data_IF_174525501789
#
_entry.id   IF_174525501789
#
_cell.length_a   1.000
_cell.length_b   1.000
_cell.length_c   1.000
_cell.angle_alpha   90.00
_cell.angle_beta   90.00
_cell.angle_gamma   90.00
#
_symmetry.space_group_name_H-M   'P 1'
#
loop_
_entity.id
_entity.type
_entity.pdbx_description
1 polymer ?
#
# COMPACT_ATOMS: atom_id res chain seq x y z
N UNK A 1 -20.28 10.13 6.69
CA UNK A 1 -18.95 10.06 6.04
C UNK A 1 -18.40 11.80 4.95
N UNK A 2 -17.81 12.43 5.04
CA UNK A 2 -17.28 13.47 4.23
C UNK A 2 -16.41 12.86 3.48
N UNK A 3 -16.51 13.53 2.20
CA UNK A 3 -15.27 13.87 1.22
C UNK A 3 -14.87 15.22 1.22
N UNK A 4 -13.37 15.52 1.47
CA UNK A 4 -12.58 14.55 1.72
C UNK A 4 -13.23 13.97 3.29
N UNK A 5 -12.23 12.72 3.58
CA UNK A 5 -12.16 12.36 4.64
C UNK A 5 -11.28 12.53 5.71
N UNK A 6 -10.26 13.27 5.35
CA UNK A 6 -9.48 13.98 6.28
C UNK A 6 -9.48 15.57 5.96
N UNK A 7 -8.84 16.10 6.84
CA UNK A 7 -8.81 17.71 6.65
C UNK A 7 -8.15 18.32 5.46
N UNK A 8 -8.88 19.34 4.82
CA UNK A 8 -8.09 19.61 3.34
C UNK A 8 -6.40 20.09 3.81
N UNK A 9 -5.80 20.42 4.70
CA UNK A 9 -4.28 20.42 4.37
C UNK A 9 -4.00 19.28 5.28
N UNK A 10 -4.54 18.32 5.14
CA UNK A 10 -3.53 17.21 5.14
C UNK A 10 -3.68 16.17 3.81
N UNK A 11 -2.18 15.87 3.27
CA UNK A 11 -2.07 15.53 1.82
C UNK A 11 -1.70 13.76 2.55
N UNK A 12 -2.52 12.72 2.39
CA UNK A 12 -1.91 11.32 2.68
C UNK A 12 -2.72 10.40 1.02
N UNK A 13 -1.80 10.58 -0.12
CA UNK A 13 -1.99 9.85 -1.31
C UNK A 13 -1.77 8.48 -0.74
N UNK A 14 -2.26 7.37 -1.76
CA UNK A 14 -1.63 6.34 -1.84
C UNK A 14 -2.64 5.25 -0.14
N UNK A 15 -3.69 6.01 -0.01
CA UNK A 15 -4.09 5.52 0.99
C UNK A 15 -4.29 3.67 1.35
N UNK A 16 -4.17 3.30 2.54
CA UNK A 16 -4.33 1.76 2.64
C UNK A 16 -4.91 1.55 3.97
N UNK A 17 -6.77 1.35 3.81
CA UNK A 17 -7.06 1.21 4.86
C UNK A 17 -6.81 0.08 5.43
N UNK A 18 -7.09 -0.41 6.73
CA UNK A 18 -6.79 -1.55 7.69
C UNK A 18 -7.44 -1.31 8.85
N UNK A 19 -8.18 -2.51 9.33
CA UNK A 19 -9.10 -2.52 10.71
C UNK A 19 -8.07 -3.00 11.56
N UNK A 20 -8.11 -2.30 12.97
CA UNK A 20 -7.40 -3.34 13.59
C UNK A 20 -8.39 -2.83 15.39
N UNK A 21 -8.53 -4.04 15.88
CA UNK A 21 -9.34 -3.87 17.10
C UNK A 21 -10.54 -3.23 16.49
N UNK A 22 -10.89 -1.79 17.11
CA UNK A 22 -12.16 -1.24 17.06
C UNK A 22 -11.94 0.43 16.31
N UNK A 23 -11.04 0.13 15.22
CA UNK A 23 -10.86 1.35 14.84
C UNK A 23 -10.32 0.91 13.22
N UNK A 24 -10.73 1.51 12.36
CA UNK A 24 -9.68 2.03 11.02
C UNK A 24 -8.90 3.07 10.90
N UNK A 25 -7.50 1.83 10.37
CA UNK A 25 -6.41 3.00 10.38
C UNK A 25 -6.13 3.28 8.66
N UNK A 26 -5.40 3.88 8.60
CA UNK A 26 -5.20 4.70 6.81
C UNK A 26 -3.81 4.94 7.25
N UNK A 27 -3.19 4.36 6.45
CA UNK A 27 -2.01 4.21 6.40
C UNK A 27 -1.11 4.54 4.67
N UNK A 28 -0.44 6.04 4.47
CA UNK A 28 -0.45 6.32 3.17
C UNK A 28 0.89 7.11 3.03
N UNK A 29 1.42 7.59 1.66
CA UNK A 29 2.40 8.59 1.73
C UNK A 29 2.11 9.76 2.82
N UNK A 30 3.11 10.52 2.84
CA UNK A 30 2.78 11.51 2.93
C UNK A 30 3.30 12.91 2.28
N UNK A 31 2.37 13.59 1.73
CA UNK A 31 3.10 14.60 0.50
C UNK A 31 3.28 15.59 1.14
N UNK A 32 4.19 16.44 1.24
CA UNK A 32 4.67 17.91 1.56
C UNK A 32 3.63 19.51 0.91
N UNK A 33 3.27 19.68 1.51
CA UNK A 33 2.41 20.94 1.25
C UNK A 33 3.37 21.97 0.21
N UNK A 34 2.58 22.84 -0.72
CA UNK A 34 3.68 23.50 -1.10
C UNK A 34 4.80 22.81 -2.18
N UNK A 35 4.99 21.68 -2.39
CA UNK A 35 6.13 21.08 -2.95
C UNK A 35 5.49 20.73 -4.07
N UNK A 36 6.36 20.09 -5.30
CA UNK A 36 6.04 20.00 -6.64
C UNK A 36 6.32 18.54 -6.81
N UNK A 37 7.07 18.04 -5.61
CA UNK A 37 7.27 16.78 -5.97
C UNK A 37 6.59 15.46 -4.37
N UNK A 38 6.41 14.45 -5.27
CA UNK A 38 5.47 13.31 -4.37
C UNK A 38 6.61 12.69 -3.52
N UNK A 39 5.89 12.55 -1.75
CA UNK A 39 6.18 11.93 -0.59
C UNK A 39 6.82 12.75 0.00
N UNK A 40 7.36 12.25 1.24
CA UNK A 40 8.25 13.02 2.23
C UNK A 40 9.22 12.02 2.80
N UNK A 41 10.08 12.33 3.80
CA UNK A 41 10.79 11.17 4.42
C UNK A 41 10.30 10.64 5.57
N UNK A 42 8.97 10.69 5.95
CA UNK A 42 7.94 10.32 7.31
C UNK A 42 6.68 10.34 6.74
N UNK A 43 6.24 9.05 7.68
CA UNK A 43 4.91 8.58 7.27
C UNK A 43 4.23 8.89 8.33
N UNK A 44 2.82 8.98 8.47
CA UNK A 44 1.67 9.55 9.07
C UNK A 44 0.61 8.93 9.00
N UNK A 45 -0.13 8.53 10.52
CA UNK A 45 -1.26 7.77 10.85
C UNK A 45 -2.18 8.08 11.21
N UNK A 46 -3.52 8.04 10.58
CA UNK A 46 -5.29 8.60 11.16
C UNK A 46 -5.45 7.10 11.23
N UNK A 47 -6.47 7.26 11.86
CA UNK A 47 -7.68 6.16 12.59
C UNK A 47 -9.00 6.87 12.55
N UNK A 48 -9.98 6.22 12.72
CA UNK A 48 -11.42 6.75 12.87
C UNK A 48 -11.91 5.46 13.70
N UNK A 49 -12.43 5.66 14.83
CA UNK A 49 -13.11 4.37 15.70
C UNK A 49 -14.45 3.46 14.41
N UNK A 50 -14.47 2.41 14.48
CA UNK A 50 -15.83 1.65 13.43
C UNK A 50 -17.06 2.52 13.95
N UNK A 51 -17.55 2.70 14.76
CA UNK A 51 -18.80 3.49 15.07
C UNK A 51 -19.11 4.73 15.03
N UNK A 52 -18.02 5.61 14.67
CA UNK A 52 -17.83 7.15 14.29
C UNK A 52 -16.94 7.93 12.84
N UNK A 53 -17.19 6.91 11.84
CA UNK A 53 -16.02 7.28 10.54
C UNK A 53 -15.83 9.04 10.40
N UNK A 54 -16.70 9.64 11.42
CA UNK A 54 -16.43 11.15 10.96
C UNK A 54 -15.29 11.72 12.08
N UNK A 55 -14.71 10.79 13.29
CA UNK A 55 -14.00 11.09 13.95
C UNK A 55 -12.64 10.70 13.76
N UNK A 56 -12.18 11.10 12.57
CA UNK A 56 -10.19 11.12 12.14
C UNK A 56 -9.35 11.82 13.40
N UNK A 57 -8.89 11.05 14.04
CA UNK A 57 -7.56 11.35 14.75
C UNK A 57 -6.39 11.45 14.15
N UNK A 58 -5.16 12.37 14.13
CA UNK A 58 -3.80 11.88 13.25
C UNK A 58 -3.08 11.56 14.46
N UNK A 59 -2.19 10.38 14.49
CA UNK A 59 -1.53 9.61 15.52
C UNK A 59 0.20 10.52 15.28
N UNK A 60 0.11 11.55 14.18
CA UNK A 60 1.72 11.91 13.97
C UNK A 60 2.05 11.06 13.06
N UNK A 61 3.57 11.27 13.26
CA UNK A 61 4.53 10.49 12.19
C UNK A 61 4.78 9.10 12.88
N UNK A 62 4.77 8.43 11.96
CA UNK A 62 4.85 6.78 12.38
C UNK A 62 6.37 6.39 12.08
N UNK A 63 7.01 6.44 11.22
CA UNK A 63 8.32 6.05 10.81
C UNK A 63 9.36 6.82 10.11
N UNK A 64 10.22 7.26 9.66
CA UNK A 64 11.26 8.76 9.21
C UNK A 64 12.44 7.64 8.59
N UNK A 65 12.80 8.38 7.41
CA UNK A 65 14.10 8.00 6.91
C UNK A 65 15.26 9.01 7.41
N UNK A 66 14.60 10.19 7.73
CA UNK A 66 15.66 11.08 8.18
C UNK A 66 15.31 11.84 9.57
N UNK A 67 16.77 12.57 10.08
CA UNK A 67 16.79 12.91 11.38
C UNK A 67 15.82 14.21 11.06
N UNK A 68 15.04 14.67 11.88
CA UNK A 68 14.37 16.25 12.07
C UNK A 68 14.85 16.17 13.60
N UNK A 69 14.58 17.45 13.60
CA UNK A 69 14.29 18.78 14.97
C UNK A 69 14.28 17.27 16.14
N UNK A 70 13.37 16.99 16.19
CA UNK A 70 12.31 15.91 17.35
C UNK A 70 12.78 14.19 17.23
N UNK A 71 13.29 13.93 16.18
CA UNK A 71 13.24 12.66 15.70
C UNK A 71 14.28 11.92 15.31
N UNK A 72 14.80 11.10 15.34
CA UNK A 72 15.92 10.09 14.86
C UNK A 72 15.52 9.39 13.55
N UNK A 73 16.28 9.09 12.82
CA UNK A 73 15.78 8.05 11.69
C UNK A 73 15.46 6.94 12.33
N UNK A 74 14.42 6.33 11.74
CA UNK A 74 13.76 4.67 12.01
C UNK A 74 14.75 3.66 11.42
N UNK A 75 15.56 4.53 10.13
CA UNK A 75 16.19 3.40 9.17
C UNK A 75 17.70 3.22 10.15
N UNK A 76 17.80 3.58 10.88
CA UNK A 76 19.21 3.28 11.26
C UNK A 76 20.85 4.02 10.49
N UNK A 77 20.03 5.33 9.83
CA UNK A 77 20.87 5.76 8.50
C UNK A 77 21.17 4.39 7.53
N UNK A 78 20.61 3.75 7.10
CA UNK A 78 20.52 2.56 6.27
C UNK A 78 20.12 3.31 4.88
N UNK A 79 19.15 4.60 4.22
CA UNK A 79 18.34 5.32 3.92
C UNK A 79 18.25 6.60 4.56
N UNK A 80 18.47 7.68 3.83
CA UNK A 80 17.58 8.96 3.74
C UNK A 80 16.47 9.17 2.52
N UNK A 81 16.18 8.43 2.18
CA UNK A 81 15.40 8.66 0.79
C UNK A 81 13.81 8.85 1.23
N UNK A 82 12.74 8.98 0.45
CA UNK A 82 11.50 9.36 0.74
C UNK A 82 10.65 8.22 0.85
N UNK A 83 10.01 7.86 1.74
CA UNK A 83 8.76 6.76 1.30
C UNK A 83 7.92 6.98 0.59
N UNK A 84 7.35 5.92 0.50
CA UNK A 84 6.26 5.84 -0.81
C UNK A 84 5.51 4.15 -0.05
N UNK A 85 3.70 4.63 -0.70
CA UNK A 85 2.46 3.90 -0.63
C UNK A 85 2.90 2.54 0.41
N UNK A 86 2.99 2.90 1.72
CA UNK A 86 3.05 1.77 2.73
C UNK A 86 1.59 1.22 3.22
N UNK A 87 2.10 -0.11 3.56
CA UNK A 87 0.80 -1.10 4.13
C UNK A 87 1.11 -1.71 5.37
N UNK A 88 0.29 -1.59 5.59
CA UNK A 88 0.51 -2.30 7.89
C UNK A 88 -0.46 -3.53 7.51
N UNK A 89 0.29 -4.65 8.16
CA UNK A 89 -0.46 -6.02 8.72
C UNK A 89 -0.22 -6.24 9.68
N UNK A 90 -1.44 -6.62 10.66
CA UNK A 90 -0.72 -7.79 12.11
C UNK A 90 -0.83 -9.11 11.55
N UNK A 91 0.44 -9.60 12.45
CA UNK A 91 0.29 -10.74 12.87
C UNK A 91 0.87 -11.41 14.22
N UNK A 92 0.24 -11.94 14.79
CA UNK A 92 0.83 -12.88 16.15
C UNK A 92 0.89 -11.56 17.20
N UNK A 93 0.28 -10.35 17.33
CA UNK A 93 0.16 -9.19 17.88
C UNK A 93 1.21 -8.35 17.48
N UNK A 94 1.68 -8.25 16.52
CA UNK A 94 2.70 -7.31 16.13
C UNK A 94 2.26 -6.84 14.72
N UNK A 95 2.84 -5.66 14.82
CA UNK A 95 1.72 -4.91 13.07
C UNK A 95 3.25 -4.51 12.48
N UNK A 96 3.60 -4.82 11.26
CA UNK A 96 4.10 -4.98 10.13
C UNK A 96 4.52 -3.65 9.27
N UNK A 97 5.12 -3.06 9.08
CA UNK A 97 4.82 -1.80 8.36
C UNK A 97 5.94 -2.47 6.49
N UNK A 98 5.23 -1.93 5.19
CA UNK A 98 5.67 -2.36 4.72
C UNK A 98 5.96 -1.04 3.45
N UNK A 99 7.04 -0.32 3.16
CA UNK A 99 6.72 0.58 2.45
C UNK A 99 8.13 0.57 1.70
N UNK A 100 7.91 1.19 0.43
CA UNK A 100 9.00 1.69 -0.47
C UNK A 100 9.61 2.71 -0.30
N UNK A 101 10.98 2.38 -1.38
CA UNK A 101 11.44 3.79 -0.87
C UNK A 101 12.66 3.65 -1.97
N UNK A 102 13.00 5.23 -2.72
CA UNK A 102 13.14 5.27 -4.29
C UNK A 102 14.85 4.79 -3.87
N UNK A 103 15.47 4.22 -4.80
CA UNK A 103 16.93 3.64 -4.85
C UNK A 103 16.96 2.70 -3.84
N UNK A 104 16.23 2.30 -3.37
CA UNK A 104 16.37 0.77 -2.55
C UNK A 104 15.26 -0.16 -2.29
N UNK A 105 15.56 -0.96 -1.61
CA UNK A 105 14.74 -2.37 -2.04
C UNK A 105 13.56 -2.56 -1.34
N UNK A 106 13.37 -1.14 -0.33
CA UNK A 106 12.29 -1.08 0.66
C UNK A 106 12.80 -1.37 1.98
N UNK A 107 11.71 -1.48 2.94
CA UNK A 107 11.92 -1.58 4.06
C UNK A 107 10.60 -1.97 4.92
N UNK A 108 11.03 -3.44 6.02
CA UNK A 108 9.92 -4.00 7.22
C UNK A 108 9.77 -2.99 8.01
N UNK A 109 9.36 -2.46 8.65
CA UNK A 109 9.17 -1.83 10.11
C UNK A 109 8.18 -2.62 10.74
N UNK A 110 8.26 -2.91 12.09
CA UNK A 110 7.98 -3.08 13.47
C UNK A 110 7.60 -2.41 14.50
N UNK A 111 6.06 -2.54 15.00
CA UNK A 111 5.63 -1.87 16.00
C UNK A 111 4.68 -3.29 17.11
N UNK A 112 4.55 -2.85 18.31
CA UNK A 112 3.73 -3.10 18.98
C UNK A 112 2.05 -2.28 19.02
N UNK A 113 2.10 -1.76 18.46
CA UNK A 113 0.81 -0.85 18.10
C UNK A 113 0.34 -0.41 16.46
N UNK A 114 -0.48 -0.45 16.21
CA UNK A 114 -1.21 -0.32 14.64
C UNK A 114 -0.33 1.26 14.39
N UNK A 115 -0.71 2.31 15.14
CA UNK A 115 -0.21 3.38 14.98
C UNK A 115 1.10 3.58 14.99
N UNK A 116 1.89 2.86 15.10
CA UNK A 116 3.32 3.25 15.37
C UNK A 116 3.93 3.71 16.86
N UNK A 117 5.16 4.13 17.20
CA UNK A 117 6.32 3.99 15.91
C UNK A 117 6.61 2.62 15.99
N UNK A 118 6.86 2.52 14.48
CA UNK A 118 7.72 1.60 13.70
C UNK A 118 9.23 1.90 14.01
N UNK A 119 9.42 0.83 13.93
CA UNK A 119 11.12 0.68 13.71
C UNK A 119 11.61 -0.44 12.77
N UNK A 120 12.88 0.03 12.38
CA UNK A 120 13.58 -0.93 11.18
C UNK A 120 13.68 -2.50 11.55
N UNK A 121 12.59 -3.24 10.82
CA UNK A 121 13.30 -4.48 11.36
C UNK A 121 14.17 -5.15 10.49
N UNK A 122 14.23 -4.78 8.62
CA UNK A 122 14.82 -5.37 7.95
C UNK A 122 14.61 -4.91 6.76
N UNK A 123 15.77 -4.66 5.56
CA UNK A 123 15.31 -4.63 4.70
C UNK A 123 14.56 -6.04 3.60
N UNK A 124 14.03 -6.59 2.59
CA UNK A 124 13.40 -8.11 2.32
C UNK A 124 14.86 -8.21 1.87
N UNK A 125 15.22 -9.52 2.68
CA UNK A 125 15.50 -10.67 2.09
C UNK A 125 15.57 -11.93 0.64
N UNK A 126 15.99 -12.13 -0.40
CA UNK A 126 15.70 -12.49 -1.61
C UNK A 126 17.01 -13.11 -2.40
N UNK A 127 16.68 -14.11 -2.83
CA UNK A 127 17.76 -14.65 -3.91
C UNK A 127 17.32 -13.64 -4.95
N UNK A 128 18.24 -13.60 -6.16
CA UNK A 128 18.22 -12.60 -6.92
C UNK A 128 16.73 -13.42 -8.26
N UNK A 129 16.95 -14.33 -8.30
CA UNK A 129 16.39 -15.37 -9.24
C UNK A 129 14.44 -15.22 -8.54
N UNK A 130 14.46 -14.93 -7.20
CA UNK A 130 13.06 -14.47 -6.93
C UNK A 130 12.74 -13.15 -6.50
N UNK A 131 13.53 -12.16 -7.11
CA UNK A 131 12.61 -10.71 -7.29
C UNK A 131 12.76 -10.56 -8.66
N UNK A 132 11.27 -9.84 -8.85
CA UNK A 132 10.92 -9.15 -9.82
C UNK A 132 11.27 -7.76 -9.75
N UNK A 133 11.38 -6.98 -11.22
CA UNK A 133 12.40 -5.72 -10.88
C UNK A 133 12.99 -5.50 -10.46
N UNK A 134 13.97 -6.72 -10.56
CA UNK A 134 15.82 -6.01 -9.74
C UNK A 134 15.41 -5.89 -8.08
N UNK A 135 14.86 -6.41 -7.54
CA UNK A 135 14.11 -6.04 -6.22
C UNK A 135 13.29 -4.94 -5.74
N UNK A 136 12.88 -4.59 -6.36
CA UNK A 136 12.19 -2.98 -6.39
C UNK A 136 10.63 -3.44 -5.60
N UNK A 137 10.19 -3.43 -4.89
CA UNK A 137 9.19 -3.81 -4.10
C UNK A 137 7.95 -2.67 -4.24
N UNK A 138 7.63 -2.07 -5.37
CA UNK A 138 6.91 -0.85 -5.53
C UNK A 138 5.57 -0.54 -5.31
N UNK A 139 5.21 0.25 -4.38
CA UNK A 139 3.87 -0.02 -3.99
C UNK A 139 3.24 -1.37 -3.03
N UNK A 140 3.93 -2.24 -2.31
CA UNK A 140 3.68 -3.37 -1.87
C UNK A 140 2.98 -3.38 -1.56
N UNK A 141 1.88 -4.15 -1.53
CA UNK A 141 0.87 -4.94 -0.68
C UNK A 141 0.39 -5.69 0.03
N UNK A 142 0.06 -6.03 1.06
CA UNK A 142 0.70 -7.27 1.65
C UNK A 142 -0.87 -8.25 2.44
N UNK A 143 -0.49 -9.37 2.25
CA UNK A 143 -2.01 -10.10 2.89
C UNK A 143 -1.49 -11.22 3.89
N UNK A 144 -1.98 -11.66 4.76
CA UNK A 144 -1.79 -12.47 5.99
C UNK A 144 -3.28 -13.64 5.16
N UNK A 145 -3.01 -14.50 4.98
CA UNK A 145 -4.23 -15.68 4.38
C UNK A 145 -4.43 -16.38 5.71
N UNK A 146 -5.49 -17.24 5.40
CA UNK A 146 -6.23 -18.00 6.97
C UNK A 146 -5.54 -19.15 7.56
N UNK A 147 -4.70 -19.32 6.47
CA UNK A 147 -3.47 -20.60 7.07
C UNK A 147 -2.64 -20.21 7.26
N UNK A 148 -2.46 -18.95 7.51
CA UNK A 148 -1.17 -18.25 8.18
C UNK A 148 0.27 -17.72 7.56
N UNK A 149 -0.18 -18.08 5.87
CA UNK A 149 0.70 -17.78 5.04
C UNK A 149 1.01 -16.08 4.92
N UNK A 150 2.39 -15.38 3.90
CA UNK A 150 2.43 -14.15 3.66
C UNK A 150 2.51 -14.17 2.85
N UNK A 151 1.79 -12.94 1.62
CA UNK A 151 2.08 -12.59 0.95
C UNK A 151 2.24 -11.27 0.08
N UNK A 152 3.16 -11.18 -0.37
CA UNK A 152 3.57 -9.92 -1.06
C UNK A 152 3.09 -9.82 -2.59
N UNK A 153 2.30 -8.15 -3.16
CA UNK A 153 2.44 -8.08 -4.53
C UNK A 153 2.50 -6.86 -4.79
N UNK A 154 3.83 -6.69 -5.71
CA UNK A 154 4.29 -5.64 -5.83
C UNK A 154 4.12 -5.40 -7.40
N UNK A 155 4.80 -3.92 -8.00
CA UNK A 155 5.54 -3.92 -9.27
C UNK A 155 5.41 -2.04 -9.92
N UNK A 156 5.63 -2.09 -10.92
CA UNK A 156 5.78 -0.76 -11.54
C UNK A 156 5.40 -1.53 -13.14
N UNK A 157 4.72 -0.89 -13.73
CA UNK A 157 3.84 -1.71 -15.17
C UNK A 157 4.03 -3.18 -15.35
N UNK A 158 4.38 -3.92 -14.79
CA UNK A 158 4.14 -5.46 -14.36
C UNK A 158 3.67 -6.14 -12.49
N UNK A 159 2.79 -7.06 -12.50
CA UNK A 159 2.30 -7.15 -11.25
C UNK A 159 3.01 -8.46 -11.32
N UNK A 160 3.85 -8.22 -10.29
CA UNK A 160 4.33 -9.37 -9.21
C UNK A 160 4.28 -10.35 -7.80
N UNK A 161 4.31 -11.25 -7.38
CA UNK A 161 4.02 -11.93 -6.43
C UNK A 161 5.02 -12.74 -5.68
N UNK A 162 5.27 -12.49 -4.61
CA UNK A 162 6.27 -13.59 -3.69
C UNK A 162 5.46 -13.94 -2.41
N UNK A 163 5.69 -14.99 -1.94
CA UNK A 163 5.28 -15.54 -0.36
C UNK A 163 6.61 -15.43 0.54
N UNK A 164 6.78 -14.49 1.39
CA UNK A 164 7.34 -14.03 2.77
C UNK A 164 7.41 -14.83 3.36
N UNK A 165 8.42 -15.31 4.41
CA UNK A 165 8.59 -16.17 5.20
C UNK A 165 7.65 -15.60 7.08
N UNK A 166 6.62 -16.33 7.29
CA UNK A 166 5.90 -15.43 8.34
C UNK A 166 6.46 -15.69 9.56
N UNK A 167 8.08 -16.57 10.01
CA UNK A 167 8.98 -16.45 10.86
C UNK A 167 9.99 -15.10 11.19
N UNK A 168 9.99 -14.79 9.78
CA UNK A 168 10.73 -13.07 10.33
C UNK A 168 9.89 -12.09 9.77
N UNK A 169 9.00 -12.46 8.46
CA UNK A 169 8.11 -11.40 7.31
C UNK A 169 8.69 -10.25 6.91
N UNK A 170 9.89 -10.83 6.38
CA UNK A 170 10.84 -9.82 5.58
C UNK A 170 11.83 -10.67 4.70
N UNK A 171 11.41 -11.99 4.83
CA UNK A 171 12.47 -13.35 4.03
C UNK A 171 11.63 -13.48 2.79
N UNK A 172 11.78 -13.47 1.31
CA UNK A 172 11.47 -13.74 0.19
C UNK A 172 11.47 -15.14 0.37
N UNK A 173 10.27 -16.06 0.14
CA UNK A 173 10.71 -17.73 0.53
C UNK A 173 10.98 -18.21 -1.48
N UNK A 174 12.30 -18.78 -1.30
CA UNK A 174 12.82 -19.41 -2.52
C UNK A 174 12.00 -20.51 -3.64
N UNK A 175 11.85 -19.60 -4.78
CA UNK A 175 10.91 -20.24 -5.49
C UNK A 175 9.26 -19.50 -5.65
N UNK A 176 9.19 -18.89 -4.81
CA UNK A 176 8.00 -18.28 -4.54
C UNK A 176 7.46 -17.31 -6.06
N UNK A 177 8.58 -16.81 -6.29
CA UNK A 177 8.43 -15.38 -7.41
C UNK A 177 7.37 -15.97 -8.60
N UNK A 178 6.26 -15.38 -9.26
CA UNK A 178 5.48 -15.29 -9.78
C UNK A 178 5.51 -13.52 -10.85
N UNK A 179 5.36 -13.63 -11.93
CA UNK A 179 5.35 -12.56 -12.63
C UNK A 179 4.06 -12.42 -13.27
N UNK A 180 3.41 -11.19 -13.68
CA UNK A 180 2.83 -10.93 -14.61
C UNK A 180 1.37 -11.46 -13.77
N UNK A 181 1.17 -11.84 -12.51
CA UNK A 181 -0.10 -12.38 -11.99
C UNK A 181 -1.44 -11.65 -12.36
N UNK A 182 -1.64 -10.31 -12.55
CA UNK A 182 -2.62 -10.24 -13.81
C UNK A 182 -2.22 -10.46 -15.11
N UNK A 183 -2.89 -10.69 -15.94
CA UNK A 183 -2.85 -10.27 -17.42
C UNK A 183 -2.61 -9.17 -17.96
N UNK A 184 -1.34 -8.88 -17.46
CA UNK A 184 -0.67 -7.78 -18.27
C UNK A 184 -0.02 -7.93 -20.27
N UNK A 185 -0.40 -9.05 -20.56
CA UNK A 185 0.18 -9.29 -22.30
C UNK A 185 -0.14 -8.04 -23.19
N UNK A 186 0.46 -7.92 -24.08
CA UNK A 186 0.82 -6.64 -24.95
C UNK A 186 -0.48 -6.70 -25.80
N UNK A 187 -1.29 -7.90 -25.90
CA UNK A 187 -2.79 -8.07 -26.21
C UNK A 187 -3.76 -7.10 -24.96
N UNK A 188 -3.36 -7.41 -24.05
CA UNK A 188 -4.82 -6.61 -23.06
C UNK A 188 -4.87 -5.01 -23.50
N UNK A 189 -5.69 -4.83 -23.46
CA UNK A 189 -6.41 -3.51 -23.21
C UNK A 189 -5.28 -2.49 -22.32
N UNK A 190 -5.03 -1.47 -22.60
CA UNK A 190 -4.40 -0.17 -21.20
C UNK A 190 -5.21 -0.06 -20.34
N UNK A 191 -6.25 -0.03 -20.13
CA UNK A 191 -7.30 0.24 -19.30
C UNK A 191 -7.20 -0.86 -18.41
N UNK A 192 -6.86 -2.27 -18.71
CA UNK A 192 -6.69 -3.32 -18.00
C UNK A 192 -5.28 -3.47 -17.61
N UNK A 193 -4.66 -3.37 -17.79
CA UNK A 193 -3.02 -3.68 -17.73
C UNK A 193 -2.41 -3.43 -16.46
N UNK A 194 -1.78 -3.51 -15.51
CA UNK A 194 -1.26 -3.04 -14.37
C UNK A 194 -0.03 -1.95 -14.76
N UNK A 195 -0.15 -1.36 -13.58
CA UNK A 195 0.66 0.19 -13.68
C UNK A 195 1.39 -0.36 -12.55
N UNK A 196 0.78 0.15 -11.04
CA UNK A 196 1.10 -0.11 -9.95
C UNK A 196 0.20 -0.23 -8.93
N UNK A 197 0.58 0.16 -7.40
CA UNK A 197 -0.79 0.62 -6.69
C UNK A 197 -1.70 -1.13 -6.15
N UNK A 198 -0.36 -2.23 -6.11
CA UNK A 198 -0.88 -2.98 -5.34
C UNK A 198 -1.45 -3.14 -3.99
N UNK A 199 -3.32 -3.53 -4.23
CA UNK A 199 -3.95 -3.37 -3.02
C UNK A 199 -4.53 -5.03 -2.97
N UNK A 200 -3.82 -5.97 -2.16
CA UNK A 200 -4.68 -7.64 -1.97
C UNK A 200 -6.12 -7.61 -0.93
N UNK A 201 -6.75 -8.45 -1.24
CA UNK A 201 -7.47 -8.58 -0.26
C UNK A 201 -8.06 -10.08 -0.51
N UNK A 202 -8.83 -10.59 0.48
CA UNK A 202 -9.65 -11.99 0.77
C UNK A 202 -10.57 -12.01 0.94
N UNK A 203 -12.18 -12.23 0.38
CA UNK A 203 -13.14 -12.12 0.78
C UNK A 203 -13.87 -13.61 0.08
N UNK A 204 -14.15 -13.84 1.03
CA UNK A 204 -14.25 -15.43 1.42
C UNK A 204 -13.32 -16.69 0.50
N UNK A 205 -13.71 -17.19 -0.42
CA UNK A 205 -12.64 -17.72 -1.04
C UNK A 205 -11.82 -17.45 -2.01
N UNK A 206 -12.39 -15.70 -2.35
CA UNK A 206 -11.59 -15.35 -3.36
C UNK A 206 -10.46 -14.63 -3.10
N UNK A 207 -9.64 -14.42 -4.23
CA UNK A 207 -8.58 -13.44 -4.10
C UNK A 207 -8.93 -12.35 -4.71
N UNK A 208 -8.81 -10.80 -4.44
CA UNK A 208 -8.79 -9.61 -5.22
C UNK A 208 -7.87 -8.73 -4.96
N UNK A 209 -7.16 -8.46 -6.26
CA UNK A 209 -6.52 -7.54 -6.51
C UNK A 209 -6.96 -6.05 -6.84
N UNK A 210 -6.43 -5.31 -6.01
CA UNK A 210 -7.02 -3.75 -6.68
C UNK A 210 -5.23 -3.05 -6.85
N UNK A 211 -5.91 -2.10 -7.90
CA UNK A 211 -4.40 -1.88 -8.45
C UNK A 211 -5.12 -0.66 -9.29
N UNK A 212 -3.93 0.13 -10.11
CA UNK A 212 -3.58 1.48 -10.98
C UNK A 212 -3.73 0.64 -12.40
N UNK A 213 -4.28 0.91 -13.07
CA UNK A 213 -3.85 0.74 -14.90
C UNK A 213 -3.34 1.58 -15.52
N UNK A 214 -2.68 1.18 -16.10
CA UNK A 214 -1.89 2.05 -17.29
C UNK A 214 -2.17 3.15 -17.82
N UNK A 215 -3.59 3.21 -17.56
CA UNK A 215 -4.08 4.71 -18.13
C UNK A 215 -5.67 5.04 -17.34
N UNK A 216 -5.55 6.53 -17.03
CA UNK A 216 -6.86 7.13 -16.03
C UNK A 216 -6.44 6.97 -14.71
N UNK A 217 -6.92 8.87 -14.07
CA UNK A 217 -7.33 8.16 -13.08
C UNK A 217 -8.11 6.83 -12.50
N UNK A 218 -8.07 6.21 -12.31
CA UNK A 218 -9.10 4.90 -12.01
C UNK A 218 -8.24 4.06 -11.13
N UNK A 219 -9.46 3.00 -10.20
CA UNK A 219 -9.08 1.60 -9.57
C UNK A 219 -9.67 0.67 -10.27
N UNK A 220 -8.57 -0.10 -10.80
CA UNK A 220 -9.03 -1.52 -11.68
C UNK A 220 -9.17 -2.86 -10.36
N UNK A 221 -9.94 -3.73 -10.65
CA UNK A 221 -10.00 -4.40 -9.78
C UNK A 221 -9.99 -6.02 -10.37
N UNK A 222 -8.84 -6.90 -10.19
CA UNK A 222 -8.66 -8.67 -10.41
C UNK A 222 -9.40 -9.64 -9.58
N UNK A 223 -9.78 -10.67 -9.80
CA UNK A 223 -9.96 -11.67 -9.14
C UNK A 223 -9.28 -13.31 -9.28
N UNK A 224 -8.62 -14.13 -8.29
CA UNK A 224 -8.29 -15.53 -8.58
C UNK A 224 -8.86 -16.06 -7.69
N UNK A 225 -9.07 -17.66 -7.71
CA UNK A 225 -8.84 -18.81 -6.85
C UNK A 225 -7.68 -18.87 -5.70
N UNK A 226 -6.85 -18.53 -6.38
CA UNK A 226 -5.28 -18.67 -5.81
C UNK A 226 -4.47 -17.51 -5.50
N UNK A 227 -4.09 -17.44 -4.50
CA UNK A 227 -3.22 -15.74 -3.86
C UNK A 227 -2.17 -15.31 -5.14
N UNK A 228 -1.11 -16.75 -6.01
CA UNK A 228 -0.59 -16.39 -6.84
C UNK A 228 -0.79 -16.32 -8.06
N UNK A 229 -2.17 -15.96 -8.48
CA UNK A 229 -3.28 -15.88 -9.62
C UNK A 229 -3.18 -16.83 -10.62
N UNK A 230 -3.37 -16.79 -11.94
CA UNK A 230 -3.72 -15.34 -12.75
C UNK A 230 -5.09 -14.54 -12.07
N UNK A 231 -4.69 -13.65 -11.84
CA UNK A 231 -5.75 -12.53 -11.91
C UNK A 231 -6.54 -12.34 -13.07
N UNK A 232 -7.56 -12.43 -12.85
CA UNK A 232 -8.38 -11.55 -13.92
C UNK A 232 -8.83 -10.58 -13.88
N UNK A 233 -9.07 -9.73 -14.87
CA UNK A 233 -9.76 -8.32 -14.50
C UNK A 233 -11.37 -8.01 -14.34
N UNK A 234 -12.05 -7.55 -13.99
CA UNK A 234 -13.15 -7.60 -13.51
C UNK A 234 -13.93 -6.20 -13.95
N UNK A 235 -12.97 -4.78 -13.81
CA UNK A 235 -13.62 -3.80 -14.29
C UNK A 235 -13.18 -2.52 -13.38
N UNK A 236 -13.43 -1.21 -12.94
CA UNK A 236 -12.81 -0.55 -11.82
C UNK A 236 -13.95 -0.32 -10.83
N UNK A 237 -13.92 0.15 -9.89
CA UNK A 237 -14.11 0.46 -8.84
C UNK A 237 -14.36 2.12 -8.32
N UNK A 238 -13.47 3.17 -9.27
CA UNK A 238 -13.41 3.94 -9.34
C UNK A 238 -12.99 4.50 -10.62
N UNK A 239 -13.86 5.91 -11.06
CA UNK A 239 -13.15 6.36 -12.42
C UNK A 239 -13.11 7.95 -11.78
N UNK A 240 -11.99 8.55 -11.76
CA UNK A 240 -11.85 9.60 -10.80
C UNK A 240 -10.94 10.99 -12.20
N UNK A 241 -11.12 10.15 -13.39
CA UNK A 241 -10.37 10.97 -14.43
C UNK A 241 -11.20 12.51 -14.79
N UNK A 242 -12.25 12.58 -14.22
CA UNK A 242 -12.81 14.33 -14.16
C UNK A 242 -12.47 15.07 -13.82
N UNK A 243 -12.33 14.71 -12.54
CA UNK A 243 -11.53 15.32 -11.44
C UNK A 243 -10.01 15.40 -11.21
N UNK A 244 -9.23 14.52 -11.73
CA UNK A 244 -8.23 14.17 -11.87
C UNK A 244 -7.65 13.78 -12.80
N UNK A 245 -7.56 14.37 -14.37
CA UNK A 245 -7.58 13.71 -15.00
C UNK A 245 -5.64 13.89 -15.60
N UNK A 246 -5.56 12.22 -16.32
CA UNK A 246 -4.23 12.10 -16.76
C UNK A 246 -3.31 11.61 -15.08
N UNK A 247 -3.62 11.58 -14.44
CA UNK A 247 -3.15 10.94 -12.73
C UNK A 247 -3.10 9.61 -13.13
N UNK A 248 -2.89 9.03 -11.87
CA UNK A 248 -3.09 7.36 -11.44
C UNK A 248 -4.02 7.59 -10.69
N UNK A 249 -4.91 6.40 -10.03
CA UNK A 249 -5.45 6.46 -8.69
C UNK A 249 -4.72 5.77 -7.93
N UNK A 250 -4.62 5.32 -6.52
CA UNK A 250 -4.33 4.47 -5.82
C UNK A 250 -5.23 4.40 -4.43
N UNK A 251 -5.61 3.27 -3.85
CA UNK A 251 -6.47 2.91 -2.78
C UNK A 251 -6.88 1.33 -2.70
N UNK A 252 -7.80 1.83 -1.73
CA UNK A 252 -8.12 -0.07 -1.27
C UNK A 252 -9.72 0.10 -1.34
N UNK A 253 -10.22 -1.22 -1.07
CA UNK A 253 -11.21 -1.25 -0.08
C UNK A 253 -11.23 -1.89 1.52
N UNK A 254 -11.88 -1.58 2.26
CA UNK A 254 -11.93 -1.86 3.66
C UNK A 254 -13.50 -2.64 3.83
N UNK A 255 -13.87 -3.57 4.87
CA UNK A 255 -15.10 -3.72 5.39
C UNK A 255 -14.78 -3.68 6.76
N UNK A 256 -15.96 -2.47 7.39
CA UNK A 256 -16.26 -1.69 8.52
C UNK A 256 -17.56 -2.31 8.84
N UNK A 257 -17.78 -3.16 10.05
CA UNK A 257 -18.89 -3.63 11.19
C UNK A 257 -19.84 -4.07 9.56
N UNK A 258 -19.34 -4.54 8.40
CA UNK A 258 -20.59 -5.32 7.35
C UNK A 258 -20.26 -4.99 6.32
N UNK A 259 -19.99 -3.10 6.08
CA UNK A 259 -20.13 -2.36 5.08
C UNK A 259 -18.48 -2.33 4.48
N UNK A 260 -18.47 -2.37 3.31
CA UNK A 260 -17.96 -2.55 2.10
C UNK A 260 -17.31 -0.65 2.34
N UNK A 261 -16.27 -0.19 2.05
CA UNK A 261 -15.73 1.24 2.11
C UNK A 261 -14.50 0.80 0.39
N UNK A 262 -14.63 2.20 0.14
CA UNK A 262 -13.16 2.43 -0.81
C UNK A 262 -13.00 3.69 -0.45
N UNK A 263 -11.57 3.53 -0.07
CA UNK A 263 -10.82 4.55 0.25
C UNK A 263 -9.86 4.56 -1.29
N UNK A 264 -9.82 5.92 -1.83
CA UNK A 264 -8.81 6.20 -2.64
C UNK A 264 -8.35 7.91 -2.44
N UNK A 265 -7.51 8.15 -3.38
CA UNK A 265 -6.61 9.66 -3.23
C UNK A 265 -7.65 10.10 -4.45
N UNK A 266 -7.16 11.74 -4.20
CA UNK A 266 -8.05 12.90 -5.45
C UNK A 266 -7.41 13.92 -5.04
N UNK A 267 -6.79 15.02 -6.27
CA UNK A 267 -6.75 15.91 -5.95
C UNK A 267 -7.49 17.20 -5.43
N UNK A 268 -7.32 17.49 -4.27
CA UNK A 268 -8.21 18.92 -3.63
C UNK A 268 -7.67 19.91 -3.45
N UNK A 269 -6.37 20.05 -4.11
CA UNK A 269 -6.17 21.70 -4.16
C UNK A 269 -5.46 22.26 -5.90
N UNK A 270 -5.59 21.14 -6.58
CA UNK A 270 -5.18 21.30 -8.37
C UNK A 270 -3.87 21.51 -8.37
N UNK A 271 -2.99 21.00 -7.63
CA UNK A 271 -1.56 21.01 -7.98
C UNK A 271 -0.60 20.05 -6.92
N UNK A 272 -1.32 19.22 -5.71
CA UNK A 272 -0.92 18.49 -4.97
C UNK A 272 -1.78 17.02 -4.96
N UNK A 273 -1.59 15.49 -5.05
CA UNK A 273 -2.10 15.10 -4.92
C UNK A 273 -2.68 15.00 -3.01
N UNK A 274 -3.47 14.34 -2.75
CA UNK A 274 -4.14 14.37 -1.13
C UNK A 274 -5.06 13.17 -1.09
#
# INVERSE_FOLDING_TARGET
>A
MPNPILPAWEYIPDGEPRVFGDRVYLYGSHDRAAQSDFCDYKLKVWSAPLDDLNNWVCHGHSFHTRDDRDHKSDTEGMTDHKLFAPDVIEKDGRYYLYAYIVDSKGVVGVSHKPEGPFKLLSQYKYDPEDAGDDGIYNDAGVLVDDDGRVYIYYGFTESNFNEIDPADMYTIKKGSYKRAVIDDSDNAPQEQRFFEASSPRKIGDTYYLIYSPCVGSRLAYATSDKPQGPFKYRGYIIDNGVDYPGGNDHGSVCNINGQWYIFYHSMTNYTIMS
#
